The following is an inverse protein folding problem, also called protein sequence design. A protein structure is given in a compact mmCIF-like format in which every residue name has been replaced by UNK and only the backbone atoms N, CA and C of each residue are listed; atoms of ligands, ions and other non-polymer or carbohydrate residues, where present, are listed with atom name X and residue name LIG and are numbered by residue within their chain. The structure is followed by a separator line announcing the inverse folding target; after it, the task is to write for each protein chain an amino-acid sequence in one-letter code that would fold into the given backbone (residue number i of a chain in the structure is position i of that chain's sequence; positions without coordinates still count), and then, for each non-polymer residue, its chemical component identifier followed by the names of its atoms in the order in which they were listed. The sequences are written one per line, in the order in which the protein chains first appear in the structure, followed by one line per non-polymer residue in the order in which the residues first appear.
data_IF_373541211762
#
_entry.id   IF_373541211762
#
_cell.length_a   1.000
_cell.length_b   1.000
_cell.length_c   1.000
_cell.angle_alpha   90.00
_cell.angle_beta   90.00
_cell.angle_gamma   90.00
#
_symmetry.space_group_name_H-M   'P 1'
#
loop_
_entity.id
_entity.type
_entity.pdbx_description
1 polymer ?
#
# COMPACT_ATOMS: atom_id res chain seq x y z
N UNK A 1 -0.66 -5.87 2.20
CA UNK A 1 -1.54 -5.89 3.39
C UNK A 1 -0.06 -5.80 4.80
N UNK A 2 -0.44 -5.71 6.05
CA UNK A 2 0.74 -6.20 7.23
C UNK A 2 0.49 -7.74 7.59
N UNK A 3 1.47 -8.06 7.58
CA UNK A 3 1.57 -9.44 8.37
C UNK A 3 1.31 -9.07 9.80
N UNK A 4 -0.22 -9.19 10.18
CA UNK A 4 -0.31 -9.86 11.21
C UNK A 4 -0.26 -11.53 11.74
N UNK A 5 0.39 -11.59 13.28
CA UNK A 5 0.62 -12.55 13.64
C UNK A 5 -0.74 -13.86 13.32
N UNK A 6 -2.11 -12.46 14.10
CA UNK A 6 -2.98 -13.28 14.16
C UNK A 6 -3.59 -13.93 12.75
N UNK A 7 -4.08 -12.99 12.24
CA UNK A 7 -4.72 -13.28 10.80
C UNK A 7 -3.33 -14.06 9.85
N UNK A 8 -2.10 -14.31 10.39
CA UNK A 8 -1.55 -15.18 9.57
C UNK A 8 -1.54 -17.00 10.11
N UNK A 9 -2.09 -16.78 11.35
CA UNK A 9 -2.42 -17.97 11.99
C UNK A 9 -2.98 -19.45 11.24
N UNK A 10 -2.88 -20.72 10.99
CA UNK A 10 -3.19 -21.20 10.35
C UNK A 10 -3.50 -21.22 8.97
N UNK A 11 -2.77 -20.49 8.69
CA UNK A 11 -2.71 -19.72 6.86
C UNK A 11 -1.04 -19.80 6.06
N UNK A 12 -1.15 -20.05 4.78
CA UNK A 12 0.16 -19.74 4.22
C UNK A 12 0.33 -18.61 4.07
N UNK A 13 1.32 -17.89 4.81
CA UNK A 13 1.80 -16.63 4.51
C UNK A 13 2.31 -16.09 2.84
N UNK A 14 1.46 -15.21 2.47
CA UNK A 14 2.14 -14.95 1.11
C UNK A 14 2.45 -13.35 1.13
N UNK A 15 4.00 -12.66 0.58
CA UNK A 15 4.39 -11.74 0.60
C UNK A 15 5.46 -11.36 0.00
N UNK A 16 6.20 -10.26 0.34
CA UNK A 16 7.64 -9.93 -0.90
C UNK A 16 8.33 -9.63 -0.16
N UNK A 17 9.75 -9.67 -0.10
CA UNK A 17 10.89 -9.76 0.80
C UNK A 17 10.70 -8.57 2.03
N UNK A 18 10.35 -7.71 1.53
CA UNK A 18 10.26 -6.07 2.21
C UNK A 18 8.85 -6.58 3.40
N UNK A 19 8.40 -7.03 3.14
CA UNK A 19 6.99 -7.37 4.28
C UNK A 19 7.37 -8.54 4.97
N UNK A 20 8.20 -9.55 4.68
CA UNK A 20 8.42 -10.57 5.64
C UNK A 20 10.29 -9.90 6.78
N UNK A 21 10.62 -8.96 6.00
CA UNK A 21 11.83 -8.52 7.26
C UNK A 21 11.06 -8.46 8.54
N UNK A 22 12.47 -9.20 9.34
CA UNK A 22 12.20 -9.12 10.63
C UNK A 22 11.15 -10.82 11.60
N UNK A 23 10.68 -11.27 10.13
CA UNK A 23 9.52 -11.99 10.41
C UNK A 23 10.10 -13.51 10.28
N UNK A 24 10.24 -14.34 11.53
CA UNK A 24 10.88 -15.77 11.18
C UNK A 24 9.75 -16.53 11.17
N UNK A 25 10.22 -17.86 10.50
CA UNK A 25 8.89 -18.88 9.85
C UNK A 25 10.11 -20.60 10.30
N UNK A 26 9.00 -21.42 10.65
CA UNK A 26 9.56 -23.24 10.81
C UNK A 26 10.40 -23.00 9.03
N UNK A 27 9.19 -23.12 8.08
CA UNK A 27 9.32 -23.13 6.59
C UNK A 27 9.20 -21.98 5.76
N UNK A 28 9.77 -21.70 4.83
CA UNK A 28 10.01 -20.60 3.55
C UNK A 28 10.26 -21.01 2.46
N UNK A 29 9.16 -20.70 1.66
CA UNK A 29 9.18 -20.89 0.12
C UNK A 29 9.98 -19.47 -0.28
N UNK A 30 11.15 -19.28 -0.68
CA UNK A 30 11.43 -18.46 -1.39
C UNK A 30 11.64 -18.36 -3.16
N UNK A 31 10.37 -17.46 -4.00
CA UNK A 31 10.48 -17.79 -5.21
C UNK A 31 11.30 -16.73 -5.98
N UNK A 32 12.35 -16.94 -7.12
CA UNK A 32 12.58 -15.94 -7.59
C UNK A 32 13.86 -15.64 -7.37
N UNK A 33 14.53 -16.54 -6.64
CA UNK A 33 16.08 -16.00 -5.34
C UNK A 33 16.98 -17.09 -6.78
N UNK A 34 16.61 -16.56 -8.27
CA UNK A 34 17.89 -16.81 -9.33
C UNK A 34 18.24 -15.47 -9.74
N UNK A 35 18.59 -15.71 -10.97
CA UNK A 35 19.52 -14.83 -11.90
C UNK A 35 17.94 -13.50 -12.55
N UNK A 36 16.53 -14.16 -12.18
CA UNK A 36 15.04 -13.49 -13.16
C UNK A 36 15.64 -12.24 -11.89
N UNK A 37 15.49 -12.68 -10.54
CA UNK A 37 15.66 -11.89 -9.37
C UNK A 37 16.02 -10.22 -10.14
N UNK A 38 17.33 -10.07 -11.03
CA UNK A 38 17.69 -8.84 -11.27
C UNK A 38 16.98 -8.55 -12.46
N UNK A 39 15.86 -9.28 -13.11
CA UNK A 39 15.77 -8.55 -14.24
C UNK A 39 13.86 -7.91 -13.55
N UNK A 40 13.16 -8.55 -12.65
CA UNK A 40 12.32 -8.34 -12.22
C UNK A 40 12.04 -7.24 -11.01
N UNK A 41 12.61 -7.28 -9.88
CA UNK A 41 13.28 -6.78 -8.82
C UNK A 41 14.52 -6.10 -8.84
N UNK A 42 15.52 -6.74 -8.67
CA UNK A 42 16.92 -5.62 -8.31
C UNK A 42 17.23 -5.22 -9.46
N UNK A 43 16.75 -4.65 -10.81
CA UNK A 43 17.32 -4.28 -11.35
C UNK A 43 18.70 -3.47 -11.28
N UNK A 44 19.18 -2.95 -9.90
CA UNK A 44 19.91 -2.06 -10.32
C UNK A 44 21.16 -2.83 -9.11
N UNK A 45 21.03 -3.80 -8.65
CA UNK A 45 21.38 -4.51 -7.70
C UNK A 45 23.12 -4.58 -8.21
N UNK A 46 24.21 -4.76 -7.76
CA UNK A 46 25.42 -5.49 -8.13
C UNK A 46 24.90 -6.91 -7.92
N UNK A 47 25.27 -7.69 -9.43
CA UNK A 47 25.27 -9.37 -9.30
C UNK A 47 26.25 -9.43 -8.77
N UNK A 48 27.38 -9.31 -8.19
CA UNK A 48 28.57 -10.42 -7.56
C UNK A 48 28.47 -10.59 -5.91
N UNK A 49 27.70 -10.06 -5.91
CA UNK A 49 27.09 -10.02 -4.64
C UNK A 49 25.74 -10.46 -4.25
N UNK A 50 25.21 -11.00 -2.80
CA UNK A 50 23.61 -11.30 -2.74
C UNK A 50 23.35 -9.93 -2.23
N UNK A 51 21.84 -9.48 -2.93
CA UNK A 51 21.08 -8.59 -2.82
C UNK A 51 21.02 -8.33 -0.95
N UNK A 52 20.42 -7.49 -0.33
CA UNK A 52 20.39 -7.40 0.92
C UNK A 52 18.74 -8.44 1.31
N UNK A 53 17.98 -7.22 0.06
CA UNK A 53 16.23 -7.96 0.74
C UNK A 53 16.79 -9.46 0.09
N UNK A 54 17.10 -10.24 -1.19
CA UNK A 54 17.28 -11.64 -0.70
C UNK A 54 17.87 -12.87 0.35
N UNK A 55 19.02 -11.52 0.97
CA UNK A 55 19.80 -12.32 1.81
C UNK A 55 18.91 -12.67 3.17
N UNK A 56 17.59 -11.06 3.26
CA UNK A 56 16.63 -10.59 4.25
C UNK A 56 15.57 -12.03 4.37
N UNK A 57 15.09 -12.20 2.84
CA UNK A 57 14.21 -13.29 2.86
C UNK A 57 14.51 -14.87 2.89
N UNK A 58 15.94 -15.21 2.73
CA UNK A 58 16.99 -16.90 3.00
C UNK A 58 17.32 -16.70 4.25
N UNK A 59 17.02 -15.82 4.98
CA UNK A 59 17.28 -15.89 7.12
C UNK A 59 16.39 -15.85 7.67
N UNK A 60 15.10 -15.97 6.83
CA UNK A 60 13.49 -15.63 7.49
C UNK A 60 13.14 -17.36 7.87
N UNK A 61 14.28 -18.43 7.04
CA UNK A 61 13.78 -19.90 7.42
C UNK A 61 14.78 -19.96 8.85
N UNK A 62 13.82 -20.59 10.13
CA UNK A 62 14.11 -21.39 10.85
C UNK A 62 14.56 -22.71 11.33
N UNK A 63 13.57 -23.82 10.67
CA UNK A 63 13.87 -25.18 10.27
C UNK A 63 13.99 -25.55 8.67
N UNK A 64 13.40 -25.38 8.08
CA UNK A 64 13.36 -25.87 6.29
C UNK A 64 13.45 -24.09 5.40
N UNK A 65 14.00 -24.23 4.42
CA UNK A 65 14.41 -22.96 3.58
C UNK A 65 14.32 -23.92 2.17
N UNK A 66 13.18 -23.72 1.22
CA UNK A 66 12.75 -24.23 0.08
C UNK A 66 12.89 -22.96 -1.01
N UNK A 67 13.75 -23.16 -2.08
CA UNK A 67 14.27 -22.31 -2.85
C UNK A 67 13.57 -22.48 -4.20
N UNK A 68 12.69 -22.05 -4.71
CA UNK A 68 11.82 -22.59 -5.95
C UNK A 68 12.64 -21.41 -7.20
N UNK A 69 13.19 -21.94 -8.10
CA UNK A 69 14.13 -21.78 -8.83
C UNK A 69 13.30 -21.65 -10.05
N UNK A 70 13.07 -20.65 -10.67
CA UNK A 70 12.37 -20.33 -12.11
C UNK A 70 13.19 -21.33 -13.58
N UNK A 71 12.78 -22.54 -14.25
CA UNK A 71 12.94 -23.46 -15.01
C UNK A 71 13.86 -22.69 -16.29
N UNK A 72 14.86 -22.44 -16.88
CA UNK A 72 15.79 -22.29 -17.69
C UNK A 72 16.74 -21.01 -17.25
N UNK A 73 16.53 -20.82 -16.32
CA UNK A 73 17.01 -19.40 -15.23
C UNK A 73 18.61 -20.17 -15.16
N UNK A 74 19.76 -19.18 -15.16
CA UNK A 74 20.93 -19.62 -14.57
C UNK A 74 20.96 -19.20 -12.73
N UNK A 75 21.56 -19.76 -12.08
CA UNK A 75 21.34 -19.39 -10.48
C UNK A 75 21.87 -18.20 -10.66
N UNK A 76 21.88 -17.51 -9.42
CA UNK A 76 22.43 -15.77 -9.45
C UNK A 76 24.25 -15.77 -9.21
N UNK A 77 24.56 -15.03 -10.23
CA UNK A 77 26.37 -15.14 -9.92
C UNK A 77 27.33 -15.34 -9.45
N UNK A 78 27.14 -14.63 -7.93
CA UNK A 78 28.07 -15.16 -6.49
C UNK A 78 27.17 -16.10 -5.76
N UNK A 79 26.42 -17.07 -6.33
CA UNK A 79 25.76 -18.41 -6.08
C UNK A 79 26.91 -19.44 -6.51
N UNK A 80 27.27 -20.75 -5.83
CA UNK A 80 28.77 -21.25 -6.54
C UNK A 80 27.79 -22.77 -6.62
N UNK A 81 27.46 -23.37 -7.51
CA UNK A 81 26.68 -24.24 -8.22
C UNK A 81 27.22 -25.74 -7.64
N UNK A 82 28.14 -25.45 -7.49
CA UNK A 82 29.19 -26.94 -7.37
C UNK A 82 29.10 -27.08 -5.74
N UNK A 83 27.99 -25.86 -4.63
CA UNK A 83 28.28 -26.31 -3.66
C UNK A 83 26.89 -26.63 -3.52
N UNK A 84 26.19 -26.41 -4.23
CA UNK A 84 24.55 -26.54 -4.37
C UNK A 84 24.03 -28.25 -3.64
N UNK A 85 24.88 -29.42 -4.24
CA UNK A 85 24.66 -30.70 -3.81
C UNK A 85 24.86 -30.60 -2.42
N UNK A 86 25.90 -29.78 -1.71
CA UNK A 86 26.45 -29.84 -0.63
C UNK A 86 25.83 -29.48 0.57
N UNK A 87 24.92 -28.22 0.41
CA UNK A 87 24.22 -27.82 1.21
C UNK A 87 22.69 -27.96 0.98
N UNK A 88 22.24 -28.29 0.07
CA UNK A 88 21.08 -28.92 -0.27
C UNK A 88 20.65 -29.64 -1.20
N UNK A 89 19.26 -30.43 -0.77
CA UNK A 89 18.76 -31.29 -1.73
C UNK A 89 17.45 -30.73 -3.19
N UNK A 90 18.73 -31.43 -4.06
CA UNK A 90 18.14 -30.75 -5.10
C UNK A 90 16.73 -31.57 -5.88
N UNK A 91 15.70 -30.89 -5.98
CA UNK A 91 14.60 -31.35 -6.62
C UNK A 91 14.63 -30.86 -7.67
N UNK A 92 14.93 -31.77 -9.08
CA UNK A 92 15.01 -30.93 -10.44
C UNK A 92 14.00 -31.80 -10.89
N UNK A 93 13.19 -31.61 -12.01
CA UNK A 93 12.31 -32.61 -12.95
C UNK A 93 13.41 -33.16 -13.98
N UNK A 94 13.49 -34.36 -14.00
CA UNK A 94 14.56 -35.36 -14.49
C UNK A 94 14.63 -34.35 -15.81
N UNK A 95 15.67 -34.14 -16.45
CA UNK A 95 16.48 -33.96 -17.24
C UNK A 95 16.64 -32.44 -17.29
N UNK A 96 16.37 -31.38 -16.51
CA UNK A 96 17.15 -30.12 -16.38
C UNK A 96 18.47 -30.19 -15.72
N UNK A 97 19.44 -29.56 -16.86
CA UNK A 97 20.79 -29.10 -15.77
C UNK A 97 20.41 -27.56 -15.76
N UNK A 98 21.15 -27.50 -14.71
CA UNK A 98 21.54 -25.29 -14.78
C UNK A 98 21.91 -25.06 -15.92
N UNK A 99 21.37 -24.12 -16.08
CA UNK A 99 21.65 -23.69 -17.51
C UNK A 99 22.89 -22.57 -16.98
N UNK A 100 24.37 -22.44 -17.92
CA UNK A 100 25.46 -21.33 -17.32
C UNK A 100 25.35 -20.21 -17.37
N UNK A 101 25.99 -19.74 -16.03
CA UNK A 101 25.54 -18.37 -15.93
C UNK A 101 26.93 -17.59 -17.12
N UNK A 102 26.14 -17.27 -18.30
CA UNK A 102 27.20 -16.28 -19.08
C UNK A 102 27.03 -14.60 -18.73
N UNK A 103 27.94 -14.31 -19.30
CA UNK A 103 28.39 -12.62 -18.86
C UNK A 103 29.10 -12.34 -17.53
N UNK A 104 30.22 -11.03 -17.68
CA UNK A 104 30.42 -10.69 -16.83
C UNK A 104 29.32 -10.15 -15.52
N UNK A 105 29.72 -10.02 -14.35
CA UNK A 105 29.01 -9.60 -13.36
C UNK A 105 28.79 -7.98 -13.52
N UNK A 106 27.25 -7.81 -13.53
CA UNK A 106 26.80 -6.07 -13.51
C UNK A 106 27.65 -5.47 -12.21
N UNK A 107 28.22 -4.08 -12.24
CA UNK A 107 28.30 -3.52 -11.69
C UNK A 107 27.12 -3.04 -10.87
N UNK A 108 27.15 -2.61 -9.65
CA UNK A 108 25.66 -1.49 -9.45
C UNK A 108 25.05 -0.51 -10.01
N UNK A 109 24.15 -0.40 -10.19
CA UNK A 109 23.46 0.31 -11.71
C UNK A 109 22.39 1.42 -10.55
N UNK A 110 22.21 2.43 -11.04
CA UNK A 110 20.72 3.41 -10.79
C UNK A 110 19.87 2.53 -10.40
N UNK A 111 19.49 2.59 -9.50
CA UNK A 111 18.20 1.16 -9.44
C UNK A 111 16.82 2.11 -10.49
N UNK A 112 16.29 1.07 -11.23
CA UNK A 112 15.43 1.22 -12.43
C UNK A 112 13.92 1.50 -11.52
N UNK A 113 13.46 2.72 -11.84
CA UNK A 113 11.88 3.41 -11.03
C UNK A 113 11.01 2.15 -11.77
N UNK A 114 9.71 1.89 -11.41
CA UNK A 114 8.87 0.56 -11.81
C UNK A 114 8.40 1.88 -13.06
N UNK A 115 7.90 1.64 -14.43
CA UNK A 115 7.34 2.49 -15.11
C UNK A 115 5.92 2.71 -14.51
N UNK A 116 5.05 2.05 -13.90
CA UNK A 116 3.79 2.14 -13.33
C UNK A 116 3.93 2.13 -11.87
N UNK A 117 3.35 2.80 -11.22
CA UNK A 117 3.63 3.08 -9.77
C UNK A 117 2.00 3.23 -8.98
N UNK A 118 0.98 2.71 -8.43
CA UNK A 118 0.45 3.27 -7.44
C UNK A 118 0.57 4.34 -6.65
N UNK A 119 -0.52 5.41 -6.65
CA UNK A 119 -0.03 6.92 -6.16
C UNK A 119 0.11 6.16 -4.24
N UNK A 120 -1.10 4.99 -3.93
CA UNK A 120 -1.12 5.00 -2.62
C UNK A 120 0.90 4.39 -1.99
N UNK A 121 1.63 3.68 -3.00
CA UNK A 121 2.62 2.92 -2.72
C UNK A 121 4.02 3.87 -2.75
N UNK A 122 3.74 5.33 -3.49
CA UNK A 122 4.31 5.99 -3.91
C UNK A 122 5.36 6.44 -2.72
N UNK A 123 4.65 7.07 -1.43
CA UNK A 123 5.78 7.02 -0.16
C UNK A 123 5.76 6.28 0.69
N UNK A 124 5.21 4.68 0.66
CA UNK A 124 5.44 3.68 1.52
C UNK A 124 6.93 3.22 1.61
N UNK A 125 7.50 2.26 2.24
CA UNK A 125 8.93 2.29 2.71
C UNK A 125 9.86 3.11 3.06
N UNK A 126 9.49 4.52 2.60
CA UNK A 126 10.16 5.43 3.27
C UNK A 126 10.55 5.63 4.35
N UNK A 127 11.96 6.06 5.10
CA UNK A 127 12.01 5.90 6.42
C UNK A 127 11.34 7.52 6.71
N UNK A 128 10.25 7.18 8.03
CA UNK A 128 9.53 7.96 8.58
C UNK A 128 9.76 10.15 8.68
N UNK A 129 11.50 9.67 9.36
CA UNK A 129 12.34 11.30 9.28
C UNK A 129 12.31 11.92 7.99
N UNK A 130 12.60 10.96 6.85
CA UNK A 130 12.97 11.50 5.66
C UNK A 130 11.78 11.99 4.92
N UNK A 131 10.71 11.20 5.06
CA UNK A 131 9.23 11.32 4.83
C UNK A 131 8.71 12.58 5.38
N UNK A 132 8.93 12.99 6.33
CA UNK A 132 8.29 14.25 7.17
C UNK A 132 9.10 15.22 7.16
N UNK A 133 10.35 15.24 6.65
CA UNK A 133 11.02 16.44 6.66
C UNK A 133 10.90 16.47 4.21
N UNK A 134 10.34 15.92 3.46
CA UNK A 134 9.87 15.84 2.25
C UNK A 134 8.58 16.61 2.66
N UNK A 135 7.43 15.76 3.23
CA UNK A 135 6.25 16.38 3.24
C UNK A 135 6.52 17.85 3.81
N UNK A 136 6.38 18.19 4.66
CA UNK A 136 6.76 19.62 5.29
C UNK A 136 7.81 20.63 4.80
N UNK A 137 8.74 19.98 3.33
CA UNK A 137 9.47 21.02 2.76
C UNK A 137 8.28 21.33 1.50
N UNK A 138 7.43 20.69 0.99
CA UNK A 138 6.56 20.55 -0.30
C UNK A 138 5.18 21.10 0.01
N UNK A 139 4.89 20.79 1.02
CA UNK A 139 2.90 20.76 1.15
C UNK A 139 3.16 21.72 2.57
N UNK A 140 1.57 22.53 2.36
CA UNK A 140 0.84 22.86 4.07
C UNK A 140 0.27 22.32 4.01
N UNK A 141 -0.11 21.74 5.45
CA UNK A 141 -1.25 20.84 6.02
C UNK A 141 -1.99 21.16 6.93
N UNK A 142 -2.94 22.23 6.49
CA UNK A 142 -3.93 22.70 7.56
C UNK A 142 -5.13 21.77 8.26
N UNK A 143 -5.13 21.70 9.48
CA UNK A 143 -6.24 20.86 9.95
C UNK A 143 -7.43 22.03 10.07
N UNK A 144 -8.84 21.28 9.37
CA UNK A 144 -9.99 22.48 9.08
C UNK A 144 -10.79 21.86 10.13
N UNK A 145 -10.73 20.66 10.54
CA UNK A 145 -11.59 20.06 11.60
C UNK A 145 -10.55 19.06 12.82
N UNK A 146 -10.59 19.52 13.73
CA UNK A 146 -9.83 18.26 14.58
C UNK A 146 -10.42 17.15 14.77
N UNK A 147 -9.48 16.38 14.91
CA UNK A 147 -9.84 15.08 15.69
C UNK A 147 -10.96 14.91 17.00
N UNK A 148 -11.73 14.49 16.94
CA UNK A 148 -12.76 14.37 17.92
C UNK A 148 -12.49 13.60 19.51
N UNK A 149 -12.21 14.13 20.20
CA UNK A 149 -12.00 12.84 22.03
C UNK A 149 -11.92 11.60 21.34
N UNK A 150 -11.26 10.77 22.15
CA UNK A 150 -11.28 9.00 21.88
C UNK A 150 -12.52 8.90 22.48
N UNK A 151 -13.13 8.93 23.13
CA UNK A 151 -14.66 8.65 23.67
C UNK A 151 -15.62 8.11 22.55
N UNK A 152 -15.46 9.60 21.57
CA UNK A 152 -16.20 10.01 20.49
C UNK A 152 -16.08 9.42 19.17
N UNK A 153 -14.85 8.60 19.28
CA UNK A 153 -14.49 7.91 17.82
C UNK A 153 -14.82 6.64 17.63
N UNK A 154 -14.69 6.23 16.58
CA UNK A 154 -15.90 5.26 15.39
C UNK A 154 -14.99 3.78 15.18
N UNK A 155 -15.16 3.16 16.59
CA UNK A 155 -14.10 1.56 16.23
C UNK A 155 -14.56 1.03 15.94
N UNK A 156 -14.94 0.49 15.23
CA UNK A 156 -15.69 -0.55 14.25
C UNK A 156 -14.38 -2.03 14.42
N UNK A 157 -14.99 -3.50 13.56
CA UNK A 157 -13.93 -4.38 13.76
C UNK A 157 -13.22 -4.23 12.23
N UNK A 158 -11.81 -3.99 12.88
CA UNK A 158 -11.09 -3.83 11.39
C UNK A 158 -10.07 -5.17 11.79
N UNK A 159 -10.92 -6.77 12.03
CA UNK A 159 -10.39 -7.90 12.05
C UNK A 159 -11.25 -8.80 12.68
N UNK A 160 -11.74 -9.15 11.67
CA UNK A 160 -12.73 -10.76 12.10
C UNK A 160 -12.68 -11.98 12.17
N UNK A 161 -13.57 -12.64 12.70
CA UNK A 161 -13.32 -14.31 12.58
C UNK A 161 -13.87 -14.72 10.73
N UNK A 162 -13.62 -14.90 10.09
CA UNK A 162 -14.28 -15.78 8.62
C UNK A 162 -14.50 -17.21 9.28
N UNK A 163 -13.75 -18.14 10.08
CA UNK A 163 -13.95 -19.39 10.49
C UNK A 163 -13.68 -19.76 11.70
N UNK A 164 -14.79 -19.72 12.65
CA UNK A 164 -14.86 -20.18 14.13
C UNK A 164 -14.47 -21.43 14.21
N UNK A 165 -14.07 -22.35 13.72
CA UNK A 165 -13.95 -23.67 13.85
C UNK A 165 -12.25 -23.68 13.33
N UNK A 166 -11.61 -23.04 12.54
CA UNK A 166 -10.16 -22.87 12.48
C UNK A 166 -9.51 -21.90 13.00
N UNK A 167 -10.14 -21.24 13.56
CA UNK A 167 -9.65 -19.54 14.21
C UNK A 167 -9.25 -18.54 13.24
N UNK A 168 -9.67 -18.75 11.98
CA UNK A 168 -9.12 -17.91 10.91
C UNK A 168 -10.04 -16.41 11.14
N UNK A 169 -8.61 -15.56 11.60
CA UNK A 169 -9.37 -14.00 10.85
C UNK A 169 -8.70 -13.20 9.52
N UNK A 170 -10.11 -12.31 9.12
CA UNK A 170 -9.71 -11.70 8.07
C UNK A 170 -9.26 -10.03 8.68
N UNK A 171 -8.09 -9.19 8.15
CA UNK A 171 -8.50 -7.82 8.20
C UNK A 171 -9.46 -7.05 7.01
N UNK A 172 -10.29 -6.41 7.73
CA UNK A 172 -11.51 -5.97 6.92
C UNK A 172 -11.52 -4.15 7.31
N UNK A 173 -10.18 -3.85 8.13
CA UNK A 173 -10.51 -2.38 8.19
C UNK A 173 -10.04 -1.35 6.56
N UNK A 174 -9.47 -1.85 6.55
CA UNK A 174 -8.65 -1.75 5.06
C UNK A 174 -10.31 -1.42 3.88
N UNK A 175 -11.42 -1.96 3.82
CA UNK A 175 -12.57 -1.37 3.57
C UNK A 175 -13.53 -0.77 3.66
N UNK A 176 -13.30 -0.52 4.98
CA UNK A 176 -14.48 0.39 5.46
C UNK A 176 -14.82 2.15 5.02
N UNK A 177 -13.39 2.31 4.38
CA UNK A 177 -13.58 3.98 3.88
C UNK A 177 -14.26 3.42 2.83
N UNK A 178 -14.26 2.44 1.59
CA UNK A 178 -15.05 2.03 0.34
C UNK A 178 -16.33 2.30 0.87
N UNK A 179 -17.03 1.06 2.31
CA UNK A 179 -17.70 0.60 2.37
C UNK A 179 -18.67 2.35 2.69
N UNK A 180 -18.01 3.10 3.52
CA UNK A 180 -18.87 4.29 3.62
C UNK A 180 -18.95 5.39 2.60
N UNK A 181 -18.47 5.23 1.63
CA UNK A 181 -17.83 6.11 0.29
C UNK A 181 -19.09 5.98 -0.68
N UNK A 182 -19.38 4.36 -0.78
CA UNK A 182 -20.50 3.90 -1.58
C UNK A 182 -21.59 4.02 -1.05
N UNK A 183 -22.01 4.05 0.49
CA UNK A 183 -23.09 4.70 1.33
C UNK A 183 -23.38 5.94 1.23
N UNK A 184 -22.70 6.97 1.35
CA UNK A 184 -22.33 8.20 0.84
C UNK A 184 -22.92 8.74 -0.40
N UNK A 185 -22.33 7.76 -1.70
CA UNK A 185 -22.85 7.90 -3.37
C UNK A 185 -24.40 7.78 -3.36
N UNK A 186 -24.73 6.60 -2.64
CA UNK A 186 -26.07 5.92 -2.60
C UNK A 186 -26.73 7.18 -2.07
N UNK A 187 -26.86 7.61 -1.09
CA UNK A 187 -27.48 9.06 -0.84
C UNK A 187 -27.18 9.98 -1.17
N UNK A 188 -26.33 10.64 -1.80
CA UNK A 188 -26.17 11.64 -2.77
C UNK A 188 -26.70 11.49 -4.55
N UNK A 189 -26.60 10.41 -4.99
CA UNK A 189 -26.37 10.36 -6.43
C UNK A 189 -27.20 8.82 -6.64
N UNK A 190 -27.92 7.85 -5.64
CA UNK A 190 -28.76 6.89 -6.14
C UNK A 190 -28.12 5.29 -6.33
N UNK A 191 -26.65 6.34 -6.92
CA UNK A 191 -25.64 4.97 -7.38
C UNK A 191 -25.03 3.88 -5.99
N UNK A 192 -23.90 2.95 -6.80
CA UNK A 192 -22.92 2.49 -6.20
C UNK A 192 -22.20 2.11 -6.84
N UNK A 193 -21.90 2.40 -7.93
CA UNK A 193 -21.08 2.77 -9.33
C UNK A 193 -19.54 2.95 -8.63
N UNK A 194 -18.97 3.33 -7.40
CA UNK A 194 -17.70 3.60 -6.90
C UNK A 194 -17.51 2.05 -6.22
N UNK A 195 -18.00 1.12 -6.14
CA UNK A 195 -17.67 -0.09 -5.92
C UNK A 195 -18.21 -1.37 -6.96
N UNK A 196 -18.30 -1.02 -7.73
CA UNK A 196 -19.30 -1.88 -8.83
C UNK A 196 -20.16 -2.44 -8.92
N UNK A 197 -20.81 -2.17 -7.72
CA UNK A 197 -22.11 -2.98 -7.49
C UNK A 197 -23.25 -2.15 -7.78
N UNK A 198 -24.31 -3.01 -8.49
CA UNK A 198 -25.90 -2.49 -8.84
C UNK A 198 -26.65 -1.70 -7.77
N UNK A 199 -27.22 -0.54 -7.79
CA UNK A 199 -27.87 -0.16 -7.15
C UNK A 199 -29.36 -0.28 -6.72
N UNK A 200 -29.53 -1.10 -8.58
CA UNK A 200 -31.47 -1.77 -8.39
C UNK A 200 -31.17 -2.33 -7.09
N UNK A 201 -32.55 -2.27 -6.29
CA UNK A 201 -32.85 -3.22 -5.17
C UNK A 201 -32.18 -2.70 -4.09
N UNK A 202 -31.26 -1.60 -3.72
CA UNK A 202 -30.72 -1.43 -2.65
C UNK A 202 -31.19 -1.53 -1.71
N UNK A 203 -31.14 -2.33 -0.21
CA UNK A 203 -31.80 -2.51 0.81
C UNK A 203 -32.62 -1.06 1.66
N UNK A 204 -33.71 -1.22 2.41
CA UNK A 204 -34.14 -0.20 2.74
C UNK A 204 -33.40 0.19 4.30
N UNK A 205 -33.16 -1.21 4.71
CA UNK A 205 -32.57 -1.51 6.26
C UNK A 205 -31.41 -1.49 6.14
N UNK A 206 -30.80 -0.91 7.19
CA UNK A 206 -29.23 -0.35 7.61
C UNK A 206 -28.28 -1.45 7.44
N UNK A 207 -28.99 -2.59 8.32
CA UNK A 207 -28.14 -3.69 8.09
C UNK A 207 -28.05 -4.56 7.11
N UNK A 208 -28.73 -4.28 6.28
CA UNK A 208 -28.70 -4.94 4.77
C UNK A 208 -27.65 -4.27 4.13
N UNK A 209 -27.88 -3.06 4.54
CA UNK A 209 -26.79 -2.31 2.99
C UNK A 209 -25.81 -2.18 3.84
N UNK A 210 -25.59 -2.22 5.26
CA UNK A 210 -23.74 -2.63 5.63
C UNK A 210 -23.72 -3.50 5.13
N UNK A 211 -24.10 -5.45 5.04
CA UNK A 211 -24.02 -6.36 4.34
C UNK A 211 -23.46 -6.41 2.99
N UNK A 212 -24.28 -5.62 1.78
CA UNK A 212 -24.51 -5.69 0.32
C UNK A 212 -23.05 -4.71 0.16
N UNK A 213 -22.63 -3.31 0.67
CA UNK A 213 -21.78 -2.62 0.68
C UNK A 213 -20.55 -3.35 1.10
N UNK A 214 -20.59 -4.06 1.67
CA UNK A 214 -19.67 -4.87 2.34
C UNK A 214 -18.98 -6.03 1.64
N UNK A 215 -20.08 -6.69 0.97
CA UNK A 215 -19.80 -7.79 -0.16
C UNK A 215 -19.07 -7.05 -1.37
N UNK A 216 -19.39 -5.85 -2.05
CA UNK A 216 -19.34 -5.19 -2.90
C UNK A 216 -18.14 -4.61 -2.68
N UNK A 217 -17.55 -4.16 -1.43
CA UNK A 217 -16.31 -3.43 -1.34
C UNK A 217 -14.92 -5.20 -1.59
N UNK A 218 -15.71 -6.15 -1.05
CA UNK A 218 -14.60 -6.89 -1.10
C UNK A 218 -14.54 -8.10 -2.73
N UNK A 219 -15.56 -7.78 -3.34
CA UNK A 219 -15.72 -7.97 -4.72
C UNK A 219 -14.89 -7.04 -5.32
N UNK A 220 -14.90 -5.63 -5.67
CA UNK A 220 -13.96 -4.80 -5.69
C UNK A 220 -12.77 -4.79 -5.58
N UNK A 221 -12.04 -5.24 -3.92
CA UNK A 221 -10.87 -4.85 -3.79
C UNK A 221 -10.37 -6.74 -4.43
N UNK A 222 -10.98 -7.90 -4.41
CA UNK A 222 -11.10 -8.83 -5.24
C UNK A 222 -10.18 -8.79 -6.87
N UNK A 223 -11.27 -7.46 -7.16
CA UNK A 223 -10.93 -7.50 -8.78
C UNK A 223 -9.86 -6.51 -8.71
N UNK A 224 -9.30 -6.06 -8.26
CA UNK A 224 -8.39 -4.84 -7.52
C UNK A 224 -6.72 -5.52 -7.82
N UNK A 225 -6.84 -6.84 -6.67
CA UNK A 225 -5.94 -7.05 -6.52
C UNK A 225 -5.64 -8.53 -6.40
N UNK A 226 -6.15 -9.17 -7.78
CA UNK A 226 -6.64 -10.43 -8.30
C UNK A 226 -6.34 -11.55 -6.94
N UNK A 227 -6.35 -11.02 -5.82
CA UNK A 227 -6.98 -11.81 -4.97
C UNK A 227 -7.87 -12.70 -4.32
N UNK A 228 -8.37 -13.70 -4.73
CA UNK A 228 -9.63 -14.17 -4.25
C UNK A 228 -9.63 -14.94 -2.72
N UNK A 229 -8.88 -14.87 -1.81
CA UNK A 229 -8.56 -15.20 -0.53
C UNK A 229 -9.73 -14.84 0.57
N UNK A 230 -9.44 -13.38 0.16
CA UNK A 230 -10.78 -12.45 1.33
C UNK A 230 -12.00 -12.87 1.03
N UNK A 231 -12.40 -12.84 -0.62
CA UNK A 231 -13.74 -13.35 -0.97
C UNK A 231 -13.92 -14.50 -0.61
N UNK A 232 -12.99 -15.65 -0.69
CA UNK A 232 -13.07 -17.04 -0.25
C UNK A 232 -13.75 -17.49 1.21
N UNK A 233 -13.17 -15.98 1.85
CA UNK A 233 -13.27 -16.43 3.41
C UNK A 233 -14.60 -15.59 3.78
N UNK A 234 -15.25 -14.36 3.10
CA UNK A 234 -16.15 -13.82 3.21
C UNK A 234 -17.48 -14.62 2.93
N UNK A 235 -17.55 -15.52 1.79
CA UNK A 235 -18.11 -15.88 1.36
C UNK A 235 -19.77 -16.44 2.53
N UNK A 236 -19.65 -16.77 3.51
CA UNK A 236 -20.82 -17.06 4.41
C UNK A 236 -20.72 -16.47 5.64
N UNK A 237 -19.79 -14.77 6.01
CA UNK A 237 -19.70 -14.83 6.78
C UNK A 237 -21.07 -13.26 7.25
N UNK A 238 -21.70 -12.93 8.38
CA UNK A 238 -22.72 -11.52 7.86
C UNK A 238 -22.16 -10.61 8.12
N UNK A 239 -20.90 -9.88 7.14
CA UNK A 239 -20.29 -9.06 7.43
C UNK A 239 -20.64 -7.60 8.17
N UNK A 240 -21.33 -8.23 9.45
CA UNK A 240 -21.26 -7.07 10.84
C UNK A 240 -19.78 -6.41 11.43
N UNK A 241 -19.69 -5.76 10.61
CA UNK A 241 -17.95 -5.37 10.31
C UNK A 241 -17.81 -4.00 11.39
N UNK A 242 -19.17 -3.48 11.01
CA UNK A 242 -19.54 -2.06 11.75
C UNK A 242 -20.91 -1.90 11.70
N UNK A 243 -21.29 -1.44 13.58
CA UNK A 243 -22.81 -1.60 13.85
C UNK A 243 -23.37 -0.20 12.98
N UNK A 244 -24.53 -0.41 13.08
CA UNK A 244 -25.93 0.10 12.28
C UNK A 244 -25.30 2.03 12.83
N UNK A 245 -25.59 2.36 14.40
CA UNK A 245 -24.91 3.59 14.87
C UNK A 245 -23.82 4.05 14.29
N UNK A 246 -22.94 2.63 14.45
CA UNK A 246 -20.86 3.56 13.93
C UNK A 246 -21.55 3.82 12.71
N UNK A 247 -21.81 2.83 11.41
CA UNK A 247 -22.12 3.42 9.83
C UNK A 247 -22.86 4.28 9.59
N UNK A 248 -23.80 4.87 10.01
CA UNK A 248 -24.81 6.20 10.30
C UNK A 248 -23.88 7.16 10.39
N UNK A 249 -23.54 7.28 11.70
CA UNK A 249 -22.45 8.31 12.20
C UNK A 249 -21.15 8.29 11.00
N UNK A 250 -20.86 7.95 10.80
CA UNK A 250 -19.73 7.62 9.62
C UNK A 250 -20.27 8.43 8.55
N UNK A 251 -21.16 7.69 8.01
CA UNK A 251 -21.46 8.09 6.69
C UNK A 251 -22.31 9.86 6.73
N UNK A 252 -22.74 9.88 8.29
CA UNK A 252 -22.95 11.23 8.35
C UNK A 252 -21.78 12.30 8.51
N UNK A 253 -20.70 11.94 8.78
CA UNK A 253 -19.54 12.50 8.87
C UNK A 253 -19.10 12.94 7.75
N UNK A 254 -18.85 11.86 6.76
CA UNK A 254 -18.68 12.34 4.94
C UNK A 254 -19.11 13.03 4.73
N UNK A 255 -20.96 12.35 4.27
CA UNK A 255 -21.62 13.61 4.06
C UNK A 255 -21.86 14.63 4.38
N UNK A 256 -21.63 15.39 5.84
CA UNK A 256 -21.65 16.81 5.84
C UNK A 256 -20.23 17.43 5.90
N UNK A 257 -19.18 16.84 4.73
CA UNK A 257 -18.15 17.38 4.24
C UNK A 257 -18.22 18.13 2.89
N UNK A 258 -19.64 17.71 2.61
CA UNK A 258 -20.44 18.31 0.86
C UNK A 258 -21.17 19.34 0.97
N UNK A 259 -20.97 20.48 0.30
CA UNK A 259 -21.91 21.56 0.27
C UNK A 259 -23.10 20.85 -0.37
N UNK A 260 -24.40 21.53 0.45
CA UNK A 260 -25.56 21.43 0.19
C UNK A 260 -26.18 21.95 -1.46
N UNK A 261 -25.32 23.18 -1.55
CA UNK A 261 -25.45 23.42 -3.08
C UNK A 261 -24.11 22.75 -4.14
N UNK A 262 -23.83 21.66 -4.01
CA UNK A 262 -22.94 21.53 -5.47
C UNK A 262 -23.80 20.68 -6.17
N UNK A 263 -22.94 21.15 -7.07
CA UNK A 263 -24.17 20.85 -8.51
C UNK A 263 -23.70 19.02 -8.93
N UNK A 264 -22.86 18.56 -8.82
CA UNK A 264 -22.41 17.60 -8.82
C UNK A 264 -21.18 16.79 -8.14
N UNK A 265 -21.15 15.52 -7.36
CA UNK A 265 -20.33 14.60 -6.74
C UNK A 265 -19.95 13.72 -7.64
N UNK A 266 -18.84 13.54 -7.80
CA UNK A 266 -18.26 12.15 -8.89
C UNK A 266 -17.57 11.19 -7.47
N UNK A 267 -17.90 9.76 -7.71
CA UNK A 267 -16.89 9.08 -6.81
C UNK A 267 -16.05 8.30 -7.40
N UNK A 268 -14.78 7.80 -6.38
CA UNK A 268 -13.95 7.01 -7.37
C UNK A 268 -13.07 7.14 -8.66
N UNK A 269 -12.98 8.59 -8.56
CA UNK A 269 -12.25 9.58 -9.73
C UNK A 269 -11.33 8.86 -9.84
N UNK A 270 -10.90 8.24 -11.35
CA UNK A 270 -9.12 7.93 -11.52
C UNK A 270 -8.40 9.41 -11.84
N UNK A 271 -7.25 8.76 -11.68
CA UNK A 271 -6.06 9.74 -11.73
C UNK A 271 -4.59 8.61 -12.54
N UNK A 272 -4.31 8.97 -13.64
CA UNK A 272 -3.69 8.75 -14.74
C UNK A 272 -2.29 9.59 -15.04
N UNK A 273 -1.30 10.03 -14.16
CA UNK A 273 -0.44 10.84 -14.56
C UNK A 273 0.54 10.54 -15.03
N UNK A 274 1.80 11.39 -15.91
CA UNK A 274 2.82 11.17 -16.38
C UNK A 274 4.11 12.33 -15.99
N UNK A 275 4.91 11.56 -15.41
CA UNK A 275 6.05 12.31 -14.50
C UNK A 275 7.45 12.05 -15.24
N UNK A 276 8.83 12.74 -15.65
CA UNK A 276 9.76 12.61 -15.70
C UNK A 276 10.62 12.47 -14.40
N UNK A 277 11.54 11.05 -13.76
CA UNK A 277 12.05 11.83 -12.55
C UNK A 277 13.22 12.48 -13.48
N UNK A 278 13.96 12.33 -11.95
CA UNK A 278 15.55 13.27 -12.40
C UNK A 278 16.44 12.34 -12.86
N UNK A 279 16.25 11.43 -13.03
CA UNK A 279 17.19 9.89 -13.55
C UNK A 279 16.77 10.56 -15.25
N UNK A 280 15.50 10.90 -15.88
CA UNK A 280 15.14 11.46 -16.90
C UNK A 280 14.14 9.88 -17.61
N UNK A 281 13.62 9.08 -16.21
CA UNK A 281 12.92 8.11 -16.63
C UNK A 281 11.73 8.17 -16.80
N UNK A 282 10.69 8.18 -17.39
CA UNK A 282 9.30 8.39 -17.54
C UNK A 282 8.48 6.99 -16.72
N UNK A 283 7.86 7.65 -15.84
CA UNK A 283 7.05 6.86 -14.83
C UNK A 283 5.67 7.49 -15.10
N UNK A 284 4.58 6.45 -14.67
CA UNK A 284 3.13 6.89 -14.88
C UNK A 284 2.17 6.64 -13.41
N UNK A 285 1.92 7.44 -12.70
CA UNK A 285 1.46 7.55 -11.27
C UNK A 285 -0.03 7.08 -11.77
N UNK A 286 -0.93 6.06 -11.15
CA UNK A 286 -2.24 5.19 -11.01
C UNK A 286 -2.72 5.75 -9.89
N UNK A 287 -3.97 6.27 -9.59
CA UNK A 287 -4.96 6.13 -8.40
C UNK A 287 -6.24 6.20 -8.49
N UNK A 288 -7.09 6.62 -7.56
CA UNK A 288 -8.29 6.80 -7.32
C UNK A 288 -8.66 7.96 -6.37
N UNK A 289 -9.04 8.72 -6.41
CA UNK A 289 -9.79 9.69 -5.61
C UNK A 289 -11.33 9.62 -4.95
N UNK A 290 -11.21 9.54 -3.75
CA UNK A 290 -12.63 8.92 -2.92
C UNK A 290 -13.83 9.72 -3.90
N UNK A 291 -13.82 11.09 -3.61
CA UNK A 291 -15.00 11.97 -4.03
C UNK A 291 -14.06 13.20 -4.75
N UNK A 292 -14.85 13.89 -5.68
CA UNK A 292 -14.53 14.97 -6.42
C UNK A 292 -15.95 15.58 -6.26
N UNK A 293 -16.23 17.05 -5.43
CA UNK A 293 -17.22 17.95 -6.04
C UNK A 293 -17.14 18.80 -6.72
N UNK A 294 -18.37 19.48 -7.25
CA UNK A 294 -18.15 20.31 -8.53
C UNK A 294 -19.80 21.68 -7.78
N UNK A 295 -19.11 23.12 -8.23
CA UNK A 295 -19.87 24.09 -8.63
C UNK A 295 -19.16 24.88 -9.15
N UNK A 296 -20.12 24.80 -10.07
CA UNK A 296 -19.57 25.49 -11.37
C UNK A 296 -18.11 25.03 -12.27
N UNK A 297 -17.51 26.09 -11.79
CA UNK A 297 -16.11 25.46 -12.43
C UNK A 297 -15.20 25.38 -11.23
N UNK A 298 -15.21 25.54 -9.98
CA UNK A 298 -14.74 24.85 -8.53
C UNK A 298 -15.22 23.29 -8.35
N UNK A 299 -13.93 23.10 -8.13
CA UNK A 299 -13.91 21.91 -7.67
C UNK A 299 -12.94 21.50 -6.06
N UNK A 300 -14.21 20.49 -5.41
CA UNK A 300 -13.27 19.99 -3.95
C UNK A 300 -12.91 18.43 -3.89
N UNK A 301 -12.13 18.42 -3.58
CA UNK A 301 -11.03 17.16 -3.94
C UNK A 301 -11.17 16.26 -2.19
N UNK A 302 -11.62 14.89 -2.17
CA UNK A 302 -11.47 14.50 -0.95
C UNK A 302 -10.96 12.80 -1.13
N UNK A 303 -9.90 13.16 0.03
CA UNK A 303 -9.37 11.81 0.12
C UNK A 303 -9.99 10.95 1.41
N UNK A 304 -10.43 9.90 1.70
CA UNK A 304 -11.33 9.48 2.90
C UNK A 304 -10.19 8.13 3.63
N UNK A 305 -10.26 8.54 5.27
CA UNK A 305 -9.30 7.07 5.39
C UNK A 305 -10.11 6.77 7.14
N UNK A 306 -10.45 5.41 7.22
CA UNK A 306 -10.99 4.70 8.40
C UNK A 306 -9.72 4.17 9.35
N UNK A 307 -9.48 5.12 10.35
CA UNK A 307 -7.81 4.80 10.68
C UNK A 307 -8.01 5.63 12.23
N UNK A 308 -7.65 5.17 13.07
CA UNK A 308 -7.32 5.98 14.34
C UNK A 308 -6.72 7.52 14.26
N UNK A 309 -5.35 7.55 13.22
CA UNK A 309 -4.38 8.10 12.89
C UNK A 309 -4.19 8.75 10.96
N UNK A 310 -4.42 9.84 11.09
CA UNK A 310 -3.55 10.33 9.35
C UNK A 310 -2.03 9.92 10.14
N UNK A 311 -1.67 9.39 8.61
CA UNK A 311 -0.32 9.20 8.33
C UNK A 311 0.13 10.46 7.39
N UNK A 312 1.61 10.25 7.75
CA UNK A 312 2.23 10.94 6.53
C UNK A 312 1.88 10.16 4.87
N UNK A 313 1.86 9.53 4.83
CA UNK A 313 1.88 8.76 3.44
C UNK A 313 0.28 8.77 2.91
N UNK A 314 -0.63 9.55 3.93
CA UNK A 314 -1.95 9.68 3.27
C UNK A 314 -2.07 11.01 3.19
N UNK A 315 -1.08 12.11 3.46
CA UNK A 315 -0.89 13.17 3.11
C UNK A 315 -0.57 13.67 1.54
N UNK A 316 0.49 12.77 1.76
CA UNK A 316 1.11 12.52 0.11
C UNK A 316 0.17 11.68 -0.78
N UNK A 317 -0.80 10.72 -0.36
CA UNK A 317 -1.68 10.23 -1.44
C UNK A 317 -2.65 11.48 -2.21
N UNK A 318 -3.11 12.30 -0.62
CA UNK A 318 -4.82 13.67 -0.82
C UNK A 318 -3.81 14.53 -1.92
N UNK A 319 -2.55 14.82 -1.27
CA UNK A 319 -1.70 15.98 -2.72
C UNK A 319 -1.58 15.26 -3.94
N UNK A 320 -0.92 14.57 -3.91
CA UNK A 320 -0.81 13.59 -5.68
C UNK A 320 -2.11 13.72 -6.02
N UNK A 321 -2.92 13.21 -5.29
CA UNK A 321 -4.03 13.39 -5.49
C UNK A 321 -5.20 14.40 -6.35
N UNK A 322 -4.81 15.64 -5.78
CA UNK A 322 -5.59 16.77 -6.06
C UNK A 322 -4.36 17.55 -7.40
N UNK A 323 -3.45 16.92 -7.08
CA UNK A 323 -2.39 16.73 -7.99
C UNK A 323 -2.39 16.72 -9.28
N UNK A 324 -2.81 15.07 -9.42
CA UNK A 324 -3.56 14.73 -10.86
C UNK A 324 -4.39 15.21 -11.25
N UNK A 325 -5.23 15.67 -10.63
CA UNK A 325 -7.11 16.25 -10.51
C UNK A 325 -6.69 17.42 -11.76
N UNK A 326 -5.46 18.55 -10.93
CA UNK A 326 -5.24 19.88 -11.25
C UNK A 326 -4.39 19.63 -13.26
N UNK A 327 -3.91 18.29 -13.27
CA UNK A 327 -2.91 18.34 -14.33
C UNK A 327 -4.09 17.55 -15.32
N UNK A 328 -5.16 16.75 -15.50
CA UNK A 328 -6.06 16.34 -16.14
C UNK A 328 -6.79 17.45 -16.68
N UNK A 329 -7.09 18.82 -15.48
CA UNK A 329 -7.74 20.38 -16.04
C UNK A 329 -6.77 21.24 -16.96
N UNK A 330 -5.42 20.63 -17.00
CA UNK A 330 -4.54 21.77 -17.61
C UNK A 330 -3.59 22.83 -16.73
N UNK A 331 -3.77 22.50 -15.30
CA UNK A 331 -3.52 23.85 -14.61
C UNK A 331 -2.03 23.67 -14.47
N UNK A 332 -1.33 24.73 -14.61
CA UNK A 332 -0.11 25.23 -15.03
C UNK A 332 1.13 24.86 -12.96
N UNK A 333 2.22 24.75 -13.45
CA UNK A 333 3.25 24.92 -12.33
C UNK A 333 3.02 25.59 -10.93
N UNK A 334 2.33 27.24 -11.26
CA UNK A 334 2.54 27.92 -10.35
C UNK A 334 0.42 27.96 -9.70
N UNK A 335 0.29 27.47 -10.60
CA UNK A 335 -1.33 27.19 -9.78
C UNK A 335 -1.47 26.09 -8.99
N UNK A 336 -2.09 26.49 -7.91
CA UNK A 336 -2.84 26.01 -6.99
C UNK A 336 -3.33 24.68 -7.09
N UNK A 337 -2.96 23.51 -6.51
CA UNK A 337 -4.02 22.05 -6.64
C UNK A 337 -5.45 22.53 -5.99
N UNK A 338 -6.18 21.96 -6.66
CA UNK A 338 -8.11 22.08 -6.45
C UNK A 338 -7.65 22.06 -4.35
N UNK A 339 -8.81 22.54 -3.97
CA UNK A 339 -8.42 21.94 -2.93
C UNK A 339 -9.11 20.90 -2.28
N UNK A 340 -8.05 20.26 -1.63
CA UNK A 340 -8.19 19.19 -0.98
C UNK A 340 -8.16 18.87 0.14
N UNK A 341 -8.98 17.39 0.62
CA UNK A 341 -9.26 17.26 1.99
C UNK A 341 -9.20 16.03 2.43
N UNK A 342 -8.35 15.70 3.15
CA UNK A 342 -8.01 14.32 3.89
C UNK A 342 -8.76 14.18 5.39
N UNK A 343 -10.10 13.46 5.24
CA UNK A 343 -10.90 12.53 5.81
C UNK A 343 -10.38 11.72 6.76
N UNK A 344 -10.70 11.62 7.66
CA UNK A 344 -10.58 10.57 8.87
C UNK A 344 -11.97 10.44 9.30
N UNK A 345 -12.99 9.37 8.52
CA UNK A 345 -14.03 8.62 9.58
C UNK A 345 -14.12 8.68 10.63
N UNK A 346 -13.26 8.03 11.46
CA UNK A 346 -12.63 7.15 12.53
C UNK A 346 -13.34 8.02 13.68
N UNK A 347 -12.31 9.42 12.99
CA UNK A 347 -11.98 10.59 14.61
C UNK A 347 -12.88 12.24 13.95
N UNK A 348 -12.72 11.63 12.80
CA UNK A 348 -13.87 13.19 12.43
C UNK A 348 -12.70 14.14 11.97
N UNK A 349 -11.59 13.96 12.27
CA UNK A 349 -10.38 14.47 11.77
C UNK A 349 -10.75 15.48 10.31
N UNK A 350 -10.52 16.32 9.85
CA UNK A 350 -10.27 16.89 8.22
C UNK A 350 -9.04 17.73 8.02
N UNK A 351 -8.32 17.58 7.37
CA UNK A 351 -6.92 18.01 7.16
C UNK A 351 -7.39 18.45 5.56
N UNK A 352 -6.87 19.93 5.41
CA UNK A 352 -6.86 20.92 3.63
C UNK A 352 -5.38 20.26 3.42
N UNK A 353 -5.20 19.70 2.43
CA UNK A 353 -3.89 19.81 1.53
C UNK A 353 -3.72 21.14 0.78
N UNK A 354 -2.47 22.31 0.87
CA UNK A 354 -2.17 22.85 0.16
C UNK A 354 -0.84 23.24 -0.74
N UNK A 355 -1.07 23.36 -1.40
CA UNK A 355 0.54 23.22 -2.66
C UNK A 355 0.07 23.57 -4.11
N UNK A 356 1.56 24.34 -4.38
CA UNK A 356 1.21 24.23 -6.34
C UNK A 356 0.84 23.00 -6.76
N UNK A 357 1.16 22.98 -8.06
CA UNK A 357 1.40 21.86 -8.99
C UNK A 357 2.89 21.61 -8.58
N UNK A 358 3.56 22.60 -8.73
CA UNK A 358 5.52 22.53 -8.86
C UNK A 358 5.39 21.61 -7.73
N UNK A 359 4.78 22.51 -6.65
CA UNK A 359 5.59 21.92 -5.13
C UNK A 359 5.09 20.10 -5.22
N UNK A 360 3.99 19.48 -5.33
CA UNK A 360 3.67 18.66 -5.56
C UNK A 360 4.95 17.52 -6.57
N UNK A 361 4.44 18.33 -7.46
CA UNK A 361 5.29 17.59 -8.55
C UNK A 361 6.91 17.70 -8.09
N UNK A 362 7.36 18.46 -7.46
CA UNK A 362 8.52 18.10 -6.61
C UNK A 362 8.96 17.32 -5.41
N UNK A 363 7.61 17.38 -4.91
CA UNK A 363 7.46 16.11 -4.03
C UNK A 363 7.47 14.59 -4.58
N UNK A 364 6.84 14.71 -5.47
CA UNK A 364 7.01 13.06 -6.13
C UNK A 364 8.24 12.95 -6.69
N UNK A 365 9.27 13.93 -7.23
CA UNK A 365 10.29 13.95 -8.01
C UNK A 365 11.44 13.30 -6.67
N UNK A 366 11.30 14.16 -5.52
CA UNK A 366 12.13 13.61 -4.40
C UNK A 366 11.34 12.33 -3.59
N UNK A 367 10.45 11.90 -3.58
CA UNK A 367 10.26 10.93 -3.55
C UNK A 367 10.77 9.51 -4.13
N UNK A 368 10.31 9.45 -5.24
CA UNK A 368 10.59 8.42 -6.19
C UNK A 368 12.26 8.62 -5.65
N UNK A 369 13.20 9.69 -5.53
CA UNK A 369 14.86 9.63 -5.33
C UNK A 369 14.73 9.21 -3.98
N UNK A 370 14.30 9.41 -3.32
CA UNK A 370 14.19 8.34 -1.78
C UNK A 370 13.97 7.21 -1.54
N UNK A 371 13.51 6.87 -2.65
CA UNK A 371 12.46 5.53 -2.50
C UNK A 371 13.28 4.38 -3.26
N UNK A 372 13.74 5.06 -5.13
CA UNK A 372 14.66 4.13 -5.80
C UNK A 372 15.90 4.41 -6.05
N UNK A 373 16.64 5.66 -5.00
CA UNK A 373 18.09 5.40 -4.88
C UNK A 373 18.87 5.94 -3.59
N UNK A 374 18.11 4.59 -2.92
CA UNK A 374 18.85 5.26 -1.50
C UNK A 374 20.68 5.42 -1.09
N UNK A 375 20.98 6.19 -0.43
CA UNK A 375 22.33 6.67 -0.16
C UNK A 375 22.71 5.04 0.06
N UNK A 376 23.70 4.23 -0.80
CA UNK A 376 24.32 2.59 -0.13
C UNK A 376 24.83 3.41 1.24
N UNK A 377 24.35 2.81 2.10
CA UNK A 377 25.52 2.50 2.80
C UNK A 377 26.61 1.37 2.88
N UNK A 378 27.78 1.80 3.29
CA UNK A 378 28.55 0.58 3.08
C UNK A 378 28.12 -1.01 3.90
N UNK A 379 28.78 -1.72 3.36
CA UNK A 379 28.93 -3.04 4.38
C UNK A 379 28.95 -2.86 5.76
N UNK A 380 30.51 -2.04 6.10
CA UNK A 380 31.09 -1.98 7.14
C UNK A 380 30.00 -1.12 7.95
N UNK A 381 29.52 0.05 7.37
CA UNK A 381 28.80 0.90 8.28
C UNK A 381 26.97 0.44 8.56
N UNK A 382 26.61 -1.07 7.59
CA UNK A 382 25.67 -2.28 8.22
C UNK A 382 26.13 -2.65 9.16
N UNK A 383 26.95 -3.33 9.25
CA UNK A 383 27.73 -4.36 10.10
C UNK A 383 28.14 -3.20 11.62
N UNK A 384 28.37 -1.99 11.22
CA UNK A 384 28.53 -1.21 12.46
C UNK A 384 27.19 -0.67 13.50
N UNK A 385 26.16 -0.39 12.60
CA UNK A 385 24.84 -0.38 13.06
C UNK A 385 24.38 -1.20 13.66
N UNK A 386 24.60 -2.84 13.25
CA UNK A 386 23.52 -4.00 13.12
C UNK A 386 24.50 -4.26 14.99
N UNK A 387 26.19 -4.23 15.21
CA UNK A 387 26.73 -4.08 15.72
C UNK A 387 26.06 -3.25 17.36
N UNK A 388 26.00 -2.27 16.99
CA UNK A 388 25.39 -1.25 18.03
C UNK A 388 23.97 -1.14 18.60
N UNK A 389 23.56 -2.10 17.86
CA UNK A 389 21.40 -2.22 18.22
C UNK A 389 21.86 -3.37 19.04
N UNK A 390 22.30 -4.46 18.33
CA UNK A 390 23.07 -5.49 19.39
C UNK A 390 22.99 -5.62 20.94
N UNK A 391 24.45 -4.56 20.86
CA UNK A 391 24.98 -3.67 22.08
C UNK A 391 23.70 -2.70 22.95
N UNK A 392 22.55 -1.95 22.49
CA UNK A 392 21.51 -1.57 22.92
C UNK A 392 20.75 -2.48 23.44
N UNK A 393 20.29 -3.56 22.78
CA UNK A 393 19.55 -4.64 22.98
C UNK A 393 19.75 -5.56 24.51
N UNK A 394 21.43 -5.79 24.27
CA UNK A 394 21.48 -6.56 25.51
C UNK A 394 21.93 -5.52 26.75
N UNK A 395 22.20 -4.28 26.46
CA UNK A 395 22.45 -3.37 27.83
C UNK A 395 20.74 -3.40 28.33
N UNK A 396 19.52 -3.11 27.66
CA UNK A 396 18.30 -3.46 28.34
C UNK A 396 18.39 -4.34 29.05
N UNK A 397 18.82 -5.35 28.86
CA UNK A 397 18.49 -6.77 29.18
C UNK A 397 19.33 -6.91 30.62
N UNK A 398 19.92 -6.10 31.47
CA UNK A 398 20.52 -5.45 32.47
C UNK A 398 19.91 -4.79 33.49
N UNK A 399 18.76 -3.98 33.25
CA UNK A 399 17.94 -2.91 34.26
C UNK A 399 17.01 -4.00 34.74
#
# INVERSE_FOLDING_TARGET
MPLCPSVMAHKIAVGNFHQFQGIERPVVLVFNSDASYFKYFGRGDPQDRCPAPVLSALTRATEKLVIVHITGQPTMKFVRDDYISEFADFFGFAGFALPSKSGASKAAQPSIIPPNIDVSELARNIPKDKLDKLVRKHLDCCTVTPARPPLQHIVPRTKVTSDKVEDREEIVGTLLSAIITGAVEYVLVGTTESLEADATDFPEKTEAQIARLSRAAVEQETNRSGCKQLKIAMENHPHNWITEEQFVKARDHFLSQFEPTADIINFEVPISLWEIARSGQSVKLNGRLDAVEFKGDNERVFEVKFQVLLTLVDRVQAAVGGYGRARARGFLDDAEIPPTFLNNLSTGESIRIRATCKQVRELILDLLEAKYYPLTKSTEEFLQNAKSLREKANGNSAN
#
